data_IF_134780341209
#
_entry.id   IF_134780341209
#
_cell.length_a   1.000
_cell.length_b   1.000
_cell.length_c   1.000
_cell.angle_alpha   90.00
_cell.angle_beta   90.00
_cell.angle_gamma   90.00
#
_symmetry.space_group_name_H-M   'P 1'
#
loop_
_entity.id
_entity.type
_entity.pdbx_description
1 polymer ?
#
# COMPACT_ATOMS: atom_id res chain seq x y z
N UNK A 1 21.35 -28.30 12.57
CA UNK A 1 21.24 -27.79 11.20
C UNK A 1 20.29 -28.21 9.76
N UNK A 2 20.23 -27.46 9.25
CA UNK A 2 19.15 -27.59 8.07
C UNK A 2 20.18 -28.45 6.64
N UNK A 3 20.19 -29.35 5.94
CA UNK A 3 21.04 -30.23 5.17
C UNK A 3 20.82 -28.54 4.35
N UNK A 4 22.11 -28.44 3.45
CA UNK A 4 21.82 -27.15 2.32
C UNK A 4 22.20 -28.00 1.20
N UNK A 5 21.04 -27.65 0.51
CA UNK A 5 20.77 -27.97 -1.31
C UNK A 5 21.19 -27.14 -2.11
N UNK A 6 21.82 -27.14 -3.55
CA UNK A 6 22.27 -26.01 -4.51
C UNK A 6 20.71 -25.03 -4.74
N UNK A 7 20.11 -25.57 -4.86
CA UNK A 7 18.77 -25.12 -5.44
C UNK A 7 18.38 -23.51 -3.97
N UNK A 8 18.99 -23.84 -2.55
CA UNK A 8 18.88 -22.77 -1.97
C UNK A 8 19.56 -21.49 -2.01
N UNK A 9 20.88 -21.75 -2.72
CA UNK A 9 21.64 -21.02 -3.49
C UNK A 9 20.75 -19.64 -4.42
N UNK A 10 20.02 -20.17 -5.76
CA UNK A 10 19.14 -19.64 -6.48
C UNK A 10 18.36 -19.08 -5.86
N UNK A 11 17.35 -19.53 -4.78
CA UNK A 11 16.33 -18.81 -4.24
C UNK A 11 16.82 -17.68 -3.12
N UNK A 12 17.95 -18.33 -2.65
CA UNK A 12 18.91 -16.54 -1.98
C UNK A 12 19.02 -15.61 -2.54
N UNK A 13 19.63 -15.82 -4.26
CA UNK A 13 19.75 -15.09 -4.95
C UNK A 13 18.62 -14.16 -5.52
N UNK A 14 17.65 -15.07 -6.08
CA UNK A 14 16.15 -14.51 -6.44
C UNK A 14 15.80 -13.87 -5.71
N UNK A 15 15.31 -13.95 -4.28
CA UNK A 15 15.16 -13.56 -3.07
C UNK A 15 15.76 -12.20 -2.81
N UNK A 16 16.96 -11.54 -3.12
CA UNK A 16 17.98 -10.80 -2.75
C UNK A 16 17.86 -9.50 -3.86
N UNK A 17 17.97 -10.50 -5.12
CA UNK A 17 17.96 -9.64 -6.13
C UNK A 17 16.32 -8.97 -6.71
N UNK A 18 15.50 -9.67 -5.64
CA UNK A 18 14.38 -8.80 -6.17
C UNK A 18 13.70 -7.71 -5.19
N UNK A 19 15.20 -7.12 -4.12
CA UNK A 19 14.89 -5.76 -3.75
C UNK A 19 15.27 -4.72 -4.38
N UNK A 20 14.29 -3.63 -4.40
CA UNK A 20 14.55 -2.68 -5.32
C UNK A 20 15.53 -1.47 -5.07
N UNK A 21 16.14 -1.83 -3.45
CA UNK A 21 17.34 -1.68 -3.45
C UNK A 21 18.81 -2.10 -3.78
N UNK A 22 18.96 -3.50 -4.05
CA UNK A 22 20.12 -3.90 -4.78
C UNK A 22 20.35 -3.80 -6.24
N UNK A 23 21.41 -3.66 -6.57
CA UNK A 23 22.02 -3.30 -7.72
C UNK A 23 22.66 -5.04 -8.55
N UNK A 24 23.20 -5.88 -7.52
CA UNK A 24 23.85 -6.91 -7.87
C UNK A 24 24.18 -7.33 -6.46
N UNK A 25 23.81 -9.36 -6.91
CA UNK A 25 24.06 -10.44 -6.06
C UNK A 25 24.68 -11.38 -6.17
N UNK A 26 26.17 -11.68 -5.93
CA UNK A 26 26.25 -12.84 -5.71
C UNK A 26 26.88 -13.76 -4.75
N UNK A 27 25.78 -14.80 -4.45
CA UNK A 27 25.83 -16.11 -4.03
C UNK A 27 26.92 -17.06 -4.14
N UNK A 28 27.64 -17.46 -3.31
CA UNK A 28 28.91 -18.40 -3.67
C UNK A 28 29.13 -19.38 -2.35
N UNK A 29 29.03 -20.44 -2.03
CA UNK A 29 29.30 -21.34 -1.12
C UNK A 29 30.31 -22.18 -0.87
N UNK A 30 31.23 -21.99 -0.11
CA UNK A 30 32.50 -22.79 0.38
C UNK A 30 32.56 -23.94 1.41
N UNK A 31 32.95 -25.21 0.88
CA UNK A 31 32.80 -26.29 1.71
C UNK A 31 34.03 -26.12 2.85
N UNK A 32 33.67 -26.42 3.87
CA UNK A 32 34.68 -26.77 4.86
C UNK A 32 34.59 -28.23 5.58
N UNK A 33 34.89 -29.07 5.40
CA UNK A 33 34.79 -30.49 6.54
C UNK A 33 33.41 -30.34 6.38
N UNK A 34 32.34 -30.74 7.50
CA UNK A 34 31.03 -31.23 7.22
C UNK A 34 30.37 -29.69 7.65
N UNK A 35 30.86 -28.68 7.22
CA UNK A 35 29.91 -27.30 7.33
C UNK A 35 30.14 -26.56 5.54
N UNK A 36 28.72 -25.87 5.13
CA UNK A 36 29.37 -24.85 3.84
C UNK A 36 28.89 -23.63 4.26
N UNK A 37 29.91 -22.95 4.31
CA UNK A 37 29.90 -21.46 4.78
C UNK A 37 29.20 -20.62 3.20
N UNK A 38 28.33 -19.97 3.11
CA UNK A 38 27.32 -19.19 1.81
C UNK A 38 28.39 -17.77 2.36
N UNK A 39 28.78 -17.36 1.16
CA UNK A 39 29.04 -15.68 0.94
C UNK A 39 28.38 -15.19 0.17
N UNK A 40 27.81 -13.99 0.65
CA UNK A 40 26.58 -13.25 -0.14
C UNK A 40 27.42 -11.92 -0.52
N UNK A 41 27.97 -11.05 -1.55
CA UNK A 41 28.09 -10.14 -1.83
C UNK A 41 26.92 -9.18 -2.52
N UNK A 42 26.64 -8.45 -1.64
CA UNK A 42 25.78 -7.43 -1.45
C UNK A 42 26.51 -5.62 -2.80
N UNK A 43 25.64 -5.55 -3.90
CA UNK A 43 25.97 -4.38 -4.03
C UNK A 43 24.72 -3.23 -4.27
N UNK A 44 24.51 -2.42 -3.40
CA UNK A 44 23.43 -1.68 -2.88
C UNK A 44 23.35 -0.17 -3.87
N UNK A 45 22.21 -0.04 -3.76
CA UNK A 45 22.00 1.08 -5.14
C UNK A 45 21.89 2.25 -3.77
N UNK A 46 22.60 3.39 -4.51
CA UNK A 46 22.69 4.55 -3.81
C UNK A 46 21.68 5.31 -3.78
N UNK A 47 20.83 5.40 -4.65
CA UNK A 47 20.21 6.11 -5.02
C UNK A 47 18.66 5.55 -4.87
N UNK A 48 18.05 4.74 -3.95
CA UNK A 48 16.87 4.12 -3.70
C UNK A 48 15.51 5.13 -3.89
N UNK A 49 15.47 6.67 -3.90
CA UNK A 49 14.42 7.14 -4.24
C UNK A 49 14.26 7.68 -5.32
N UNK A 50 13.05 7.90 -5.75
CA UNK A 50 12.56 8.57 -7.17
C UNK A 50 11.45 9.38 -6.63
N UNK A 51 10.90 10.11 -7.87
CA UNK A 51 9.84 11.56 -7.60
C UNK A 51 9.01 11.38 -9.20
N UNK A 52 8.00 11.29 -8.93
CA UNK A 52 6.79 11.00 -10.01
C UNK A 52 6.32 12.57 -9.65
N UNK A 53 6.38 13.42 -11.22
CA UNK A 53 5.24 14.67 -11.30
C UNK A 53 4.58 14.13 -12.30
N UNK A 54 3.12 14.37 -12.44
CA UNK A 54 2.16 14.25 -13.56
C UNK A 54 1.36 15.24 -13.99
N UNK A 55 0.57 15.41 -14.76
CA UNK A 55 -0.55 16.85 -15.04
C UNK A 55 -1.49 15.74 -15.60
N UNK A 56 -2.95 15.79 -15.34
CA UNK A 56 -4.12 15.22 -16.43
C UNK A 56 -5.16 16.44 -16.42
N UNK A 57 -5.40 16.38 -17.59
CA UNK A 57 -6.85 17.34 -17.84
C UNK A 57 -8.03 16.03 -17.98
N UNK A 58 -8.91 16.16 -17.45
CA UNK A 58 -10.38 15.60 -17.42
C UNK A 58 -11.59 16.98 -17.72
N UNK A 59 -12.51 16.16 -18.45
CA UNK A 59 -13.66 17.10 -18.73
C UNK A 59 -14.87 17.29 -17.48
N UNK A 60 -14.79 16.14 -16.46
CA UNK A 60 -15.36 16.61 -15.36
C UNK A 60 -14.98 17.15 -14.28
N UNK A 61 -13.25 16.74 -14.17
CA UNK A 61 -12.60 17.47 -12.89
C UNK A 61 -11.34 18.44 -13.29
N UNK A 62 -11.62 19.25 -14.30
CA UNK A 62 -10.96 19.85 -14.98
C UNK A 62 -9.33 19.47 -15.13
N UNK A 63 -8.57 20.66 -14.64
CA UNK A 63 -6.84 20.23 -14.28
C UNK A 63 -6.46 19.29 -13.33
N UNK A 64 -5.66 18.50 -13.05
CA UNK A 64 -5.12 17.62 -12.45
C UNK A 64 -3.65 17.32 -12.09
N UNK A 65 -3.03 17.22 -10.68
CA UNK A 65 -1.24 17.06 -10.96
C UNK A 65 -1.16 16.09 -9.64
N UNK A 66 -0.12 15.64 -9.96
CA UNK A 66 -0.13 14.57 -8.91
C UNK A 66 1.55 14.60 -8.43
N UNK A 67 2.03 14.77 -7.77
CA UNK A 67 3.29 14.42 -7.13
C UNK A 67 3.52 13.69 -6.26
N UNK A 68 4.38 12.92 -6.38
CA UNK A 68 4.87 11.54 -5.26
C UNK A 68 6.38 11.40 -4.72
N UNK A 69 6.88 11.31 -3.82
CA UNK A 69 8.20 10.65 -3.56
C UNK A 69 8.09 9.47 -2.93
N UNK A 70 8.92 8.37 -3.30
CA UNK A 70 9.58 7.19 -2.98
C UNK A 70 10.53 7.04 -2.72
N UNK A 71 11.14 6.09 -1.66
CA UNK A 71 11.87 5.87 -1.26
C UNK A 71 12.30 3.84 -0.62
N UNK A 72 12.61 3.43 -1.19
CA UNK A 72 13.00 2.09 -0.91
C UNK A 72 13.82 1.41 0.18
N UNK A 73 14.71 2.21 0.71
CA UNK A 73 15.55 1.89 1.56
C UNK A 73 15.83 3.22 3.02
N UNK A 74 14.85 3.66 2.97
CA UNK A 74 14.90 4.60 4.05
C UNK A 74 15.61 4.74 5.01
N UNK A 75 16.84 5.55 5.63
CA UNK A 75 17.98 5.18 5.99
C UNK A 75 18.36 4.32 6.22
N UNK A 76 18.29 3.26 4.87
CA UNK A 76 19.42 2.04 4.61
C UNK A 76 18.94 1.12 5.78
N UNK A 77 17.30 1.04 5.88
CA UNK A 77 16.85 -0.18 6.75
C UNK A 77 16.23 -1.11 6.01
N UNK A 78 15.65 -0.92 4.39
CA UNK A 78 15.14 -1.72 3.40
C UNK A 78 13.85 -1.47 4.00
N UNK A 79 13.20 -0.56 4.34
CA UNK A 79 11.61 -0.23 4.45
C UNK A 79 11.51 0.81 3.65
N UNK A 80 10.15 0.82 3.27
CA UNK A 80 9.84 1.28 1.88
C UNK A 80 9.18 2.69 3.06
N UNK A 81 9.28 4.04 1.90
CA UNK A 81 8.13 5.49 2.18
C UNK A 81 7.77 6.14 0.92
N UNK A 82 6.29 5.99 0.91
CA UNK A 82 5.67 6.97 0.18
C UNK A 82 5.15 7.97 -0.08
N UNK A 83 5.05 9.37 0.06
CA UNK A 83 4.12 10.59 -0.07
C UNK A 83 4.08 10.99 -1.48
N UNK A 84 2.33 10.90 -0.85
CA UNK A 84 2.21 11.61 -2.68
C UNK A 84 0.95 12.71 -2.12
N UNK A 85 0.90 13.54 -3.17
CA UNK A 85 -0.71 14.67 -3.14
C UNK A 85 -1.10 14.67 -4.52
N UNK A 86 -2.26 13.94 -4.60
CA UNK A 86 -2.81 14.09 -5.84
C UNK A 86 -3.58 15.39 -5.83
N UNK A 87 -4.17 16.30 -6.47
CA UNK A 87 -4.89 17.38 -6.78
C UNK A 87 -5.62 17.51 -7.87
N UNK A 88 -7.43 17.76 -8.23
CA UNK A 88 -7.95 18.41 -8.71
C UNK A 88 -8.62 19.54 -8.52
N UNK A 89 -9.59 19.60 -9.49
CA UNK A 89 -11.05 20.93 -9.13
C UNK A 89 -11.16 20.46 -7.53
N UNK A 90 -11.92 19.33 -7.63
CA UNK A 90 -12.89 18.71 -6.57
C UNK A 90 -12.32 18.21 -5.60
N UNK A 91 -11.18 17.10 -5.57
CA UNK A 91 -10.28 16.66 -4.96
C UNK A 91 -8.61 16.70 -4.81
N UNK A 92 -8.32 17.06 -3.31
CA UNK A 92 -6.80 16.90 -2.81
C UNK A 92 -6.75 15.88 -1.67
N UNK A 93 -5.85 14.84 -2.43
CA UNK A 93 -5.59 13.59 -1.30
C UNK A 93 -3.76 14.05 -1.12
N UNK A 94 -3.77 14.28 0.07
CA UNK A 94 -1.90 13.67 0.68
C UNK A 94 -2.33 12.66 1.29
N UNK A 95 -1.47 11.66 1.07
CA UNK A 95 -1.25 10.30 1.97
C UNK A 95 0.37 9.94 1.45
N UNK A 96 0.61 9.59 2.92
CA UNK A 96 1.74 8.64 3.50
C UNK A 96 1.93 7.31 3.71
N UNK A 97 2.48 6.56 3.31
CA UNK A 97 2.69 5.19 3.36
C UNK A 97 3.94 4.59 3.71
N UNK A 98 3.89 4.35 4.95
CA UNK A 98 5.81 4.21 5.24
C UNK A 98 5.24 2.24 5.72
N UNK A 99 6.35 1.44 4.83
CA UNK A 99 6.17 -0.23 4.98
C UNK A 99 7.29 -0.40 5.21
N UNK A 100 7.01 -0.77 6.61
CA UNK A 100 8.28 -2.14 7.06
C UNK A 100 8.33 -3.64 6.43
N UNK A 101 9.71 -3.74 6.70
CA UNK A 101 9.67 -5.25 6.47
C UNK A 101 10.71 -5.62 7.44
N UNK A 102 9.92 -6.50 8.35
CA UNK A 102 10.72 -7.35 9.36
C UNK A 102 11.84 -8.59 9.27
N UNK A 103 13.22 -8.11 9.75
CA UNK A 103 14.51 -9.04 9.74
C UNK A 103 14.32 -10.57 9.63
N UNK A 104 13.41 -10.83 10.38
CA UNK A 104 13.15 -12.33 10.47
C UNK A 104 11.93 -13.07 9.59
N UNK A 105 11.59 -12.12 8.87
CA UNK A 105 10.70 -13.41 7.82
C UNK A 105 10.12 -11.60 6.52
N UNK A 106 10.60 -12.65 5.44
CA UNK A 106 10.60 -11.51 4.20
C UNK A 106 9.21 -11.63 3.40
N UNK A 107 8.54 -12.38 4.37
CA UNK A 107 6.88 -13.04 3.85
C UNK A 107 5.98 -11.85 4.97
N UNK A 108 6.66 -10.58 5.78
CA UNK A 108 5.46 -10.35 6.58
C UNK A 108 6.19 -8.61 5.89
N UNK A 109 4.42 -7.76 6.07
CA UNK A 109 4.69 -6.50 5.33
C UNK A 109 3.93 -5.69 6.67
N UNK A 110 4.30 -4.54 7.61
CA UNK A 110 3.90 -3.79 8.14
C UNK A 110 3.78 -2.74 7.60
N UNK A 111 2.18 -1.75 7.12
CA UNK A 111 1.93 -0.41 6.56
C UNK A 111 1.78 0.42 7.48
N UNK A 112 2.00 1.22 7.39
CA UNK A 112 0.90 2.79 8.27
C UNK A 112 0.98 3.66 7.46
N UNK A 113 -0.40 4.24 7.45
CA UNK A 113 -0.96 5.19 6.64
C UNK A 113 -1.14 6.20 7.62
N UNK A 114 -1.19 7.64 6.43
CA UNK A 114 -1.71 8.49 6.99
C UNK A 114 -2.31 9.61 6.00
N UNK A 115 -3.23 9.92 5.80
CA UNK A 115 -3.83 10.41 5.14
C UNK A 115 -4.94 11.99 5.66
N UNK A 116 -4.52 12.42 4.66
CA UNK A 116 -5.99 13.60 4.22
C UNK A 116 -6.37 14.24 3.41
N UNK A 117 -7.85 13.82 3.02
CA UNK A 117 -8.30 14.21 1.42
C UNK A 117 -9.31 15.52 1.53
N UNK A 118 -9.37 16.29 0.89
CA UNK A 118 -10.75 17.34 1.00
C UNK A 118 -11.36 17.43 -0.68
N UNK A 119 -12.68 17.01 -0.39
CA UNK A 119 -13.33 16.44 -1.31
C UNK A 119 -14.31 18.08 -1.73
N UNK A 120 -14.26 18.79 -2.71
CA UNK A 120 -14.94 19.76 -3.16
C UNK A 120 -16.47 19.61 -3.78
N UNK A 121 -17.51 19.22 -3.59
CA UNK A 121 -18.85 18.81 -4.71
C UNK A 121 -19.63 20.17 -4.39
N UNK A 122 -19.05 21.07 -4.07
CA UNK A 122 -20.39 22.21 -3.97
C UNK A 122 -20.64 22.74 -5.07
N UNK A 123 -19.81 22.62 -6.63
CA UNK A 123 -20.00 22.58 -7.70
C UNK A 123 -21.54 21.96 -8.08
N UNK A 124 -21.37 20.60 -7.43
CA UNK A 124 -22.29 19.55 -8.05
C UNK A 124 -23.50 19.51 -7.32
N UNK A 125 -23.04 19.30 -6.03
CA UNK A 125 -23.98 18.44 -4.99
C UNK A 125 -24.12 19.82 -3.68
N UNK A 126 -23.29 20.71 -3.67
CA UNK A 126 -23.55 21.47 -2.78
C UNK A 126 -23.00 21.77 -1.33
N UNK A 127 -21.79 20.66 -1.13
CA UNK A 127 -21.33 20.44 0.23
C UNK A 127 -19.57 20.23 -0.88
N UNK A 128 -19.07 20.16 0.74
CA UNK A 128 -17.65 19.54 1.13
C UNK A 128 -17.18 18.64 2.14
N UNK A 129 -16.53 17.72 1.75
CA UNK A 129 -15.99 16.72 2.43
C UNK A 129 -14.76 16.36 2.59
N UNK A 130 -14.40 16.90 3.73
CA UNK A 130 -12.88 16.28 4.75
C UNK A 130 -12.98 15.47 5.32
N UNK A 131 -11.70 14.22 4.88
CA UNK A 131 -11.77 12.91 5.40
C UNK A 131 -9.97 13.14 5.74
N UNK A 132 -9.65 12.68 7.00
CA UNK A 132 -8.49 12.43 7.82
C UNK A 132 -8.57 11.40 8.76
N UNK A 133 -7.10 10.75 8.40
CA UNK A 133 -6.88 9.41 8.98
C UNK A 133 -6.02 8.64 9.03
N UNK A 134 -5.59 7.88 10.18
CA UNK A 134 -4.72 6.60 10.02
C UNK A 134 -4.91 5.37 9.99
N UNK A 135 -3.97 4.44 9.53
CA UNK A 135 -4.40 3.05 9.09
C UNK A 135 -2.87 1.79 9.33
N UNK A 136 -3.23 1.10 10.10
CA UNK A 136 -2.32 -0.02 9.98
C UNK A 136 -2.90 -1.43 9.35
N UNK A 137 -1.89 -1.96 8.71
CA UNK A 137 -2.30 -3.55 8.19
C UNK A 137 -1.00 -4.16 8.52
N UNK A 138 -1.14 -5.38 8.25
CA UNK A 138 -0.28 -6.33 8.40
C UNK A 138 -0.56 -7.72 7.34
N UNK A 139 0.61 -7.55 6.16
CA UNK A 139 0.42 -8.54 4.75
C UNK A 139 1.76 -9.50 5.01
N UNK A 140 1.04 -10.96 4.89
CA UNK A 140 2.18 -12.29 5.24
C UNK A 140 1.74 -12.76 3.60
N UNK A 141 2.87 -13.70 3.30
CA UNK A 141 2.30 -14.28 2.70
C UNK A 141 2.15 -15.29 2.82
N UNK A 142 0.83 -16.30 2.56
CA UNK A 142 0.61 -17.83 2.91
C UNK A 142 1.29 -18.90 1.99
N UNK A 143 1.20 -18.26 1.13
CA UNK A 143 2.04 -19.17 -0.08
C UNK A 143 2.74 -18.34 -0.97
N UNK A 144 3.58 -19.07 -2.18
CA UNK A 144 3.98 -18.36 -2.71
C UNK A 144 2.88 -17.42 -4.26
N UNK A 145 1.79 -18.17 -4.24
CA UNK A 145 0.50 -17.35 -5.37
C UNK A 145 -0.46 -16.85 -4.03
N UNK A 146 -0.53 -16.51 -2.71
CA UNK A 146 -1.20 -16.25 -2.05
C UNK A 146 -0.93 -15.12 -1.05
N UNK A 147 -1.02 -13.89 -1.11
CA UNK A 147 -0.97 -12.81 0.21
C UNK A 147 -2.28 -12.78 1.03
N UNK A 148 -2.44 -12.55 2.18
CA UNK A 148 -2.89 -12.45 2.97
C UNK A 148 -2.37 -10.62 3.88
N UNK A 149 -3.78 -9.75 3.61
CA UNK A 149 -3.67 -8.58 4.24
C UNK A 149 -5.14 -8.39 5.40
N UNK A 150 -4.42 -7.76 6.42
CA UNK A 150 -5.75 -7.77 7.49
C UNK A 150 -5.03 -6.13 7.86
N UNK A 151 -5.71 -5.51 8.11
CA UNK A 151 -5.77 -4.12 8.89
C UNK A 151 -7.06 -2.88 9.12
N UNK A 152 -6.56 -2.24 10.22
CA UNK A 152 -7.49 -1.48 10.41
C UNK A 152 -7.59 0.22 9.96
N UNK A 153 -8.21 1.06 10.10
CA UNK A 153 -8.17 2.18 9.69
C UNK A 153 -9.13 3.10 10.41
N UNK A 154 -8.70 4.16 11.19
CA UNK A 154 -9.30 5.48 11.59
C UNK A 154 -9.80 6.74 10.67
N UNK A 155 -10.58 6.59 11.09
CA UNK A 155 -11.04 8.30 9.86
C UNK A 155 -12.15 9.02 10.37
N UNK A 156 -11.82 9.95 10.46
CA UNK A 156 -12.74 11.44 11.04
C UNK A 156 -13.20 12.37 9.58
N UNK A 157 -14.33 12.47 9.36
CA UNK A 157 -14.82 12.63 8.03
C UNK A 157 -15.39 13.60 8.44
N UNK A 158 -15.62 15.10 7.91
CA UNK A 158 -16.38 15.88 8.31
C UNK A 158 -17.03 17.09 7.18
N UNK A 159 -18.34 16.59 6.97
CA UNK A 159 -18.67 17.35 6.01
C UNK A 159 -19.40 18.88 6.36
N UNK A 160 -19.13 19.72 5.31
CA UNK A 160 -19.80 21.37 5.78
C UNK A 160 -21.07 20.96 4.12
N UNK A 161 -21.80 21.98 4.32
CA UNK A 161 -22.82 22.14 3.60
C UNK A 161 -22.38 23.84 3.02
N UNK A 162 -22.00 24.06 1.62
CA UNK A 162 -22.26 25.40 0.68
C UNK A 162 -23.06 26.06 0.74
N UNK A 163 -23.90 25.31 0.62
CA UNK A 163 -25.54 26.40 0.53
C UNK A 163 -26.67 25.25 1.62
N UNK A 164 -27.44 26.79 2.36
CA UNK A 164 -28.50 26.56 3.32
C UNK A 164 -29.63 26.22 2.46
N UNK A 165 -29.69 25.87 1.34
CA UNK A 165 -31.20 25.27 0.48
C UNK A 165 -31.23 24.42 -0.12
N UNK A 166 -30.29 23.62 0.50
CA UNK A 166 -30.79 22.20 0.51
C UNK A 166 -30.69 20.94 1.73
N UNK A 167 -32.09 21.50 2.24
CA UNK A 167 -32.10 20.65 3.24
C UNK A 167 -31.75 18.91 4.00
N UNK A 168 -32.01 18.42 2.81
CA UNK A 168 -31.59 17.00 2.99
C UNK A 168 -29.54 17.10 2.69
N UNK A 169 -28.95 18.19 2.58
CA UNK A 169 -28.10 17.94 2.55
C UNK A 169 -27.16 18.26 3.76
N UNK A 170 -28.04 19.12 4.48
CA UNK A 170 -27.78 20.05 5.59
C UNK A 170 -27.83 19.24 6.86
N UNK A 171 -29.14 18.04 6.98
CA UNK A 171 -29.54 17.39 7.74
C UNK A 171 -28.71 15.74 7.94
N UNK A 172 -27.75 15.76 6.92
CA UNK A 172 -27.29 14.60 6.92
C UNK A 172 -25.46 14.77 6.48
N UNK A 173 -25.02 16.00 6.64
CA UNK A 173 -23.69 16.65 6.84
C UNK A 173 -23.93 16.68 8.26
N UNK A 174 -22.56 15.96 8.60
CA UNK A 174 -22.19 16.15 10.25
C UNK A 174 -20.53 15.74 10.07
N UNK A 175 -19.58 15.51 11.39
CA UNK A 175 -18.55 14.53 12.04
C UNK A 175 -19.19 13.71 12.03
N UNK A 176 -18.49 12.56 11.92
CA UNK A 176 -18.11 10.95 11.65
C UNK A 176 -17.23 10.36 11.59
N UNK A 177 -16.84 9.41 12.52
CA UNK A 177 -15.56 9.15 13.34
C UNK A 177 -16.12 7.77 12.95
N UNK A 178 -15.22 6.95 11.85
CA UNK A 178 -15.24 5.40 11.75
C UNK A 178 -13.77 4.64 12.40
N UNK A 179 -14.11 3.33 12.64
CA UNK A 179 -13.35 2.43 12.91
C UNK A 179 -13.15 1.56 11.67
N UNK A 180 -12.09 1.38 10.73
CA UNK A 180 -13.21 -0.14 9.39
C UNK A 180 -11.61 -1.09 9.79
N UNK A 181 -12.12 -2.15 9.58
CA UNK A 181 -11.45 -3.05 9.46
C UNK A 181 -11.75 -3.08 8.02
N UNK A 182 -10.44 -4.03 7.57
CA UNK A 182 -10.42 -4.53 6.11
C UNK A 182 -9.47 -5.72 6.21
N UNK A 183 -9.75 -6.44 5.58
CA UNK A 183 -9.49 -8.46 5.27
C UNK A 183 -8.99 -7.79 3.45
N UNK A 184 -7.62 -8.69 2.91
CA UNK A 184 -7.67 -8.96 1.75
C UNK A 184 -7.28 -9.99 1.39
N UNK A 185 -7.70 -10.60 0.44
CA UNK A 185 -6.69 -11.77 -0.38
C UNK A 185 -6.28 -11.88 -1.77
N UNK A 186 -5.07 -11.96 -2.28
CA UNK A 186 -4.53 -11.38 -3.64
C UNK A 186 -3.75 -13.16 -3.45
N UNK A 187 -4.54 -13.70 -4.58
CA UNK A 187 -4.26 -14.88 -5.03
C UNK A 187 -3.86 -15.05 -6.81
N UNK A 188 -2.36 -15.03 -6.96
CA UNK A 188 -1.84 -14.96 -8.57
C UNK A 188 -1.26 -16.18 -9.06
N UNK A 189 -1.39 -16.60 -9.56
CA UNK A 189 -0.99 -17.69 -10.48
C UNK A 189 -0.30 -17.90 -12.02
N UNK A 190 0.03 -16.24 -11.90
CA UNK A 190 0.46 -16.21 -13.16
C UNK A 190 1.75 -16.39 -13.87
N UNK A 191 1.77 -16.62 -14.62
CA UNK A 191 3.00 -16.71 -15.21
C UNK A 191 4.12 -15.79 -15.45
N UNK A 192 3.81 -14.40 -15.92
CA UNK A 192 4.24 -13.07 -16.31
C UNK A 192 3.82 -12.07 -15.24
N UNK A 193 3.99 -10.88 -14.83
CA UNK A 193 3.25 -9.67 -14.29
C UNK A 193 2.81 -9.10 -14.72
N UNK A 194 3.73 -8.39 -16.43
CA UNK A 194 3.56 -7.71 -16.81
C UNK A 194 2.46 -8.19 -18.18
N UNK A 195 3.12 -9.39 -18.87
CA UNK A 195 2.26 -10.10 -20.19
C UNK A 195 1.93 -11.03 -19.62
N UNK A 196 1.09 -11.69 -18.67
CA UNK A 196 0.85 -12.78 -18.23
C UNK A 196 0.21 -13.59 -19.81
N UNK A 197 0.56 -14.47 -19.74
CA UNK A 197 -0.58 -15.74 -21.07
C UNK A 197 -0.60 -17.11 -20.44
N UNK A 198 -0.21 -17.37 -19.32
CA UNK A 198 -0.81 -18.36 -18.20
C UNK A 198 -0.69 -17.89 -17.10
N UNK A 199 -2.42 -18.62 -15.89
CA UNK A 199 -2.61 -18.53 -14.89
C UNK A 199 -3.38 -17.61 -14.77
N UNK A 200 -3.99 -17.19 -13.01
CA UNK A 200 -5.13 -16.14 -12.87
C UNK A 200 -4.77 -15.97 -11.80
N UNK A 201 -5.50 -14.28 -11.86
CA UNK A 201 -5.22 -13.21 -10.58
C UNK A 201 -6.41 -13.28 -10.37
N UNK A 202 -6.76 -13.34 -8.97
CA UNK A 202 -7.70 -12.70 -8.27
C UNK A 202 -7.43 -11.74 -7.13
N UNK A 203 -8.18 -11.05 -6.82
CA UNK A 203 -8.51 -9.69 -5.33
C UNK A 203 -9.44 -10.08 -4.82
N UNK A 204 -9.57 -10.65 -3.81
CA UNK A 204 -10.83 -10.09 -2.52
C UNK A 204 -10.38 -9.01 -1.58
N UNK A 205 -11.46 -8.63 -1.49
CA UNK A 205 -11.30 -7.39 -0.26
C UNK A 205 -12.69 -7.45 0.70
N UNK A 206 -12.81 -7.38 1.81
CA UNK A 206 -13.66 -7.26 2.70
C UNK A 206 -13.43 -6.15 3.69
N UNK A 207 -13.62 -5.15 3.46
CA UNK A 207 -14.15 -3.84 4.75
C UNK A 207 -15.47 -3.92 5.52
N UNK A 208 -15.05 -3.61 6.54
CA UNK A 208 -16.03 -3.84 7.59
C UNK A 208 -16.11 -2.44 8.94
N UNK A 209 -17.44 -1.59 9.09
CA UNK A 209 -16.97 -0.71 10.31
C UNK A 209 -18.37 -1.32 10.78
N UNK A 210 -18.23 -1.44 12.06
CA UNK A 210 -18.81 -1.67 13.07
C UNK A 210 -19.66 -0.78 13.71
N UNK A 211 -20.93 -1.17 14.18
CA UNK A 211 -22.01 0.11 15.00
C UNK A 211 -21.39 0.68 16.45
N UNK A 212 -20.49 -0.59 16.86
CA UNK A 212 -20.35 -0.22 17.89
C UNK A 212 -18.93 0.87 18.07
N UNK A 213 -18.35 1.12 17.18
CA UNK A 213 -16.95 2.10 17.06
C UNK A 213 -17.06 2.52 15.90
N UNK A 214 -18.30 3.12 15.03
CA UNK A 214 -18.22 4.00 14.16
C UNK A 214 -19.16 4.74 14.14
N UNK A 215 -19.89 5.85 13.56
CA UNK A 215 -20.27 6.75 13.66
C UNK A 215 -21.67 6.29 11.81
N UNK A 216 -20.50 5.15 11.30
CA UNK A 216 -21.04 4.67 9.53
C UNK A 216 -21.11 3.09 10.16
N UNK A 217 -22.29 2.50 9.87
CA UNK A 217 -22.04 1.12 9.91
C UNK A 217 -21.97 0.40 8.41
N UNK A 218 -21.14 -0.18 8.12
CA UNK A 218 -21.33 -0.94 6.56
C UNK A 218 -20.43 -2.27 6.45
N UNK A 219 -21.14 -2.43 5.44
CA UNK A 219 -19.79 -4.04 5.12
C UNK A 219 -19.56 -3.99 3.55
N UNK A 220 -19.13 -4.01 2.59
CA UNK A 220 -18.15 -4.05 1.29
C UNK A 220 -17.65 -4.82 0.97
N UNK A 221 -18.03 -5.51 -0.02
CA UNK A 221 -16.92 -6.77 -0.44
C UNK A 221 -16.48 -6.38 -2.08
N UNK A 222 -15.44 -6.75 -2.06
CA UNK A 222 -15.08 -6.24 -3.79
C UNK A 222 -13.94 -8.02 -4.33
N UNK A 223 -14.30 -8.62 -5.33
CA UNK A 223 -13.99 -8.92 -6.09
C UNK A 223 -13.00 -9.27 -7.63
#
# INVERSE_FOLDING_TARGET
>A
GDLFIDKDLSDIKSKLSSLKYVNNVEVSSNNFNDTTDILINLDENKKTGSFLFGGSISGDTGLGAVFSIKDYNVFGTGNEINASINYDIENTLFKIVYTQYPFSSNSIKNNYLIFNEDNDYTSSYGYKVQDQGFGYSFGFDYSKETNLNIGFEYSNMRGHSASKQNNFVTDNIGNFQNIIFRFGIDYDTTNDFLYPTNGMRNNFSLEFSPDELSDDKYIKSTL
#
